data_IF_465327891002
#
_entry.id   IF_465327891002
#
_cell.length_a   1.000
_cell.length_b   1.000
_cell.length_c   1.000
_cell.angle_alpha   90.00
_cell.angle_beta   90.00
_cell.angle_gamma   90.00
#
_symmetry.space_group_name_H-M   'P 1'
#
loop_
_entity.id
_entity.type
_entity.pdbx_description
1 polymer ?
#
# COMPACT_ATOMS: atom_id res chain seq x y z
N UNK A 1 12.72 15.07 48.68
CA UNK A 1 13.01 14.81 47.43
C UNK A 1 11.91 16.08 46.17
N UNK A 2 12.33 17.15 46.04
CA UNK A 2 11.33 17.99 44.97
C UNK A 2 12.26 17.11 43.91
N UNK A 3 11.17 16.84 43.49
CA UNK A 3 10.70 16.03 41.86
C UNK A 3 10.80 17.74 41.19
N UNK A 4 12.05 18.26 40.63
CA UNK A 4 11.38 19.27 39.37
C UNK A 4 11.21 18.93 38.18
N UNK A 5 10.26 20.17 37.71
CA UNK A 5 9.92 19.19 36.07
C UNK A 5 10.62 19.50 35.48
N UNK A 6 10.91 18.40 34.14
CA UNK A 6 12.01 18.40 33.48
C UNK A 6 12.51 19.49 32.79
N UNK A 7 13.14 19.87 32.01
CA UNK A 7 13.59 21.01 31.22
C UNK A 7 13.79 20.49 29.93
N UNK A 8 12.46 20.27 29.62
CA UNK A 8 12.06 19.70 28.07
C UNK A 8 13.01 19.64 26.73
N UNK A 9 13.33 21.13 26.68
CA UNK A 9 14.46 21.75 26.10
C UNK A 9 15.44 20.58 25.84
N UNK A 10 15.71 20.92 26.66
CA UNK A 10 17.50 19.92 27.10
C UNK A 10 17.01 18.14 26.89
N UNK A 11 15.72 18.12 27.48
CA UNK A 11 15.30 16.33 27.43
C UNK A 11 14.99 16.01 25.73
N UNK A 12 14.37 16.83 24.83
CA UNK A 12 14.18 16.96 23.38
C UNK A 12 15.63 17.09 22.66
N UNK A 13 16.51 17.71 23.15
CA UNK A 13 17.99 17.68 22.74
C UNK A 13 18.69 16.83 23.02
N UNK A 14 19.04 15.78 24.02
CA UNK A 14 19.23 14.42 24.30
C UNK A 14 18.26 13.05 23.55
N UNK A 15 17.20 13.77 23.41
CA UNK A 15 16.21 12.31 22.60
C UNK A 15 16.37 12.57 21.40
N UNK A 16 16.81 13.71 21.05
CA UNK A 16 17.10 13.86 19.73
C UNK A 16 18.78 13.20 19.14
N UNK A 17 19.65 14.00 19.79
CA UNK A 17 21.06 13.04 20.55
C UNK A 17 20.90 11.41 20.68
N UNK A 18 19.65 11.04 21.09
CA UNK A 18 19.87 9.44 20.98
C UNK A 18 19.23 8.81 20.00
N UNK A 19 18.72 9.60 19.24
CA UNK A 19 17.75 8.99 18.56
C UNK A 19 16.69 8.23 18.67
N UNK A 20 16.29 8.47 19.94
CA UNK A 20 15.12 8.58 21.24
C UNK A 20 13.66 8.93 20.62
N UNK A 21 12.61 7.93 20.03
CA UNK A 21 11.43 8.77 19.43
C UNK A 21 10.64 9.40 20.63
N UNK A 22 10.72 10.55 20.40
CA UNK A 22 9.67 12.11 21.53
C UNK A 22 8.46 11.53 20.94
N UNK A 23 8.13 11.16 21.80
CA UNK A 23 6.43 11.10 21.52
C UNK A 23 5.73 12.81 21.23
N UNK A 24 6.18 13.23 20.30
CA UNK A 24 6.25 15.35 20.12
C UNK A 24 4.27 15.15 20.19
N UNK A 25 4.19 15.48 21.16
CA UNK A 25 2.86 15.28 21.95
C UNK A 25 1.98 16.67 20.64
N UNK A 26 2.93 17.73 20.79
CA UNK A 26 2.54 19.05 20.60
C UNK A 26 2.19 19.16 18.74
N UNK A 27 2.49 18.51 18.08
CA UNK A 27 1.74 18.55 16.37
C UNK A 27 0.46 17.64 16.55
N UNK A 28 -0.47 18.50 16.48
CA UNK A 28 -1.73 17.86 16.33
C UNK A 28 -1.67 16.82 14.80
N UNK A 29 -2.07 15.53 14.74
CA UNK A 29 -1.83 14.87 13.43
C UNK A 29 -3.06 15.24 12.91
N UNK A 30 -2.42 15.48 11.20
CA UNK A 30 -3.45 15.77 10.33
C UNK A 30 -4.58 14.11 10.49
N UNK A 31 -5.88 14.50 10.97
CA UNK A 31 -7.26 13.69 10.95
C UNK A 31 -7.03 13.49 9.57
N UNK A 32 -7.79 12.52 9.04
CA UNK A 32 -8.46 12.08 7.63
C UNK A 32 -9.10 13.17 6.87
N UNK A 33 -8.53 14.09 6.37
CA UNK A 33 -9.29 15.60 5.77
C UNK A 33 -10.51 15.04 4.90
N UNK A 34 -11.49 15.27 5.90
CA UNK A 34 -12.78 15.77 5.46
C UNK A 34 -12.86 16.86 4.14
N UNK A 35 -12.20 16.66 2.56
CA UNK A 35 -11.88 16.70 1.82
C UNK A 35 -11.12 16.57 0.83
N UNK A 36 -10.82 15.26 1.03
CA UNK A 36 -10.39 14.66 -0.16
C UNK A 36 -11.29 14.47 -1.52
N UNK A 37 -10.84 14.54 -2.71
CA UNK A 37 -11.28 14.36 -3.53
C UNK A 37 -11.54 12.76 -3.57
N UNK A 38 -12.21 11.52 -3.10
CA UNK A 38 -12.21 10.27 -3.45
C UNK A 38 -13.31 9.92 -4.27
N UNK A 39 -13.31 8.84 -5.18
CA UNK A 39 -14.18 8.67 -6.32
C UNK A 39 -14.39 7.07 -5.94
N UNK A 40 -15.50 6.93 -6.03
CA UNK A 40 -15.73 5.64 -6.62
C UNK A 40 -16.67 5.14 -7.93
N UNK A 41 -15.56 4.56 -8.29
CA UNK A 41 -15.71 4.08 -9.95
C UNK A 41 -17.31 3.36 -10.33
N UNK A 42 -17.90 3.86 -10.74
CA UNK A 42 -18.70 2.47 -10.81
C UNK A 42 -19.50 2.21 -12.13
N UNK A 43 -19.17 3.34 -13.14
CA UNK A 43 -19.44 3.35 -14.74
C UNK A 43 -18.12 3.81 -15.43
N UNK A 44 -18.83 3.33 -16.32
CA UNK A 44 -17.52 3.44 -18.02
C UNK A 44 -16.88 4.95 -17.86
N UNK A 45 -17.97 5.80 -18.05
CA UNK A 45 -17.81 7.29 -18.29
C UNK A 45 -16.44 7.48 -16.79
N UNK A 46 -16.54 7.52 -15.65
CA UNK A 46 -15.59 7.21 -14.54
C UNK A 46 -14.27 6.81 -14.80
N UNK A 47 -14.55 5.16 -15.57
CA UNK A 47 -13.19 4.76 -15.36
C UNK A 47 -12.46 5.01 -16.78
N UNK A 48 -12.93 5.59 -17.69
CA UNK A 48 -12.41 6.38 -18.89
C UNK A 48 -11.77 7.72 -18.31
N UNK A 49 -12.44 8.45 -18.06
CA UNK A 49 -11.65 9.42 -16.67
C UNK A 49 -10.52 9.51 -16.19
N UNK A 50 -10.63 8.17 -15.39
CA UNK A 50 -8.96 7.96 -14.60
C UNK A 50 -7.95 7.23 -15.64
N UNK A 51 -8.54 6.54 -16.26
CA UNK A 51 -7.69 6.67 -17.94
C UNK A 51 -7.04 7.73 -18.05
N UNK A 52 -7.51 7.98 -18.80
CA UNK A 52 -7.11 10.05 -19.15
C UNK A 52 -6.06 10.48 -18.03
N UNK A 53 -6.70 10.11 -16.64
CA UNK A 53 -5.64 10.89 -15.99
C UNK A 53 -4.44 10.38 -16.00
N UNK A 54 -4.22 9.01 -15.96
CA UNK A 54 -3.44 8.16 -15.87
C UNK A 54 -2.13 8.24 -16.92
N UNK A 55 -2.77 8.38 -18.39
CA UNK A 55 -2.02 8.50 -19.04
C UNK A 55 -1.60 10.06 -19.57
N UNK A 56 -2.30 11.30 -18.72
CA UNK A 56 -1.64 12.40 -18.56
C UNK A 56 -0.47 12.54 -17.52
N UNK A 57 -1.02 11.57 -16.80
CA UNK A 57 0.26 11.76 -15.26
C UNK A 57 1.64 11.46 -15.32
N UNK A 58 2.41 12.10 -14.96
CA UNK A 58 3.85 11.77 -14.78
C UNK A 58 4.34 10.17 -13.52
N UNK A 59 3.25 10.23 -12.59
CA UNK A 59 3.50 9.35 -11.47
C UNK A 59 2.10 9.30 -11.03
N UNK A 60 1.98 7.50 -10.70
CA UNK A 60 0.37 7.47 -10.41
C UNK A 60 0.61 6.46 -9.19
N UNK A 61 -0.30 6.04 -8.01
CA UNK A 61 -0.10 5.28 -7.28
C UNK A 61 -1.33 4.41 -7.32
N UNK A 62 -1.01 2.97 -7.29
CA UNK A 62 -1.92 1.87 -7.37
C UNK A 62 -1.99 0.95 -6.36
N UNK A 63 -2.95 0.63 -5.72
CA UNK A 63 -3.18 -0.64 -4.85
C UNK A 63 -4.12 -1.46 -5.21
N UNK A 64 -4.08 -2.68 -4.61
CA UNK A 64 -5.34 -3.87 -4.55
C UNK A 64 -5.97 -3.62 -3.35
N UNK A 65 -6.99 -4.12 -3.15
CA UNK A 65 -8.04 -4.38 -2.31
C UNK A 65 -8.19 -5.98 -2.66
N UNK A 66 -8.06 -6.83 -1.52
CA UNK A 66 -8.68 -8.48 -1.78
C UNK A 66 -9.01 -8.87 -0.43
N UNK A 67 -9.82 -10.08 -0.88
CA UNK A 67 -10.49 -11.11 0.33
C UNK A 67 -9.52 -11.56 1.00
N UNK A 68 -8.27 -11.88 1.00
CA UNK A 68 -6.84 -12.74 1.78
C UNK A 68 -6.19 -12.07 1.31
N UNK A 69 -5.14 -12.08 2.52
CA UNK A 69 -3.64 -12.04 2.46
C UNK A 69 -2.84 -12.81 1.83
N UNK A 70 -3.25 -13.99 1.65
CA UNK A 70 -2.25 -15.08 1.20
C UNK A 70 -2.75 -14.67 -0.46
N UNK A 71 -1.33 -14.24 -1.04
CA UNK A 71 -1.10 -14.19 -2.77
C UNK A 71 -1.17 -14.87 -3.59
N UNK A 72 -1.45 -16.12 -2.89
CA UNK A 72 -1.36 -17.79 -4.30
C UNK A 72 -2.82 -17.67 -4.17
N UNK A 73 -3.73 -17.38 -2.87
CA UNK A 73 -5.34 -17.37 -3.09
C UNK A 73 -6.05 -16.40 -2.91
N UNK A 74 -5.64 -15.31 -2.98
CA UNK A 74 -6.41 -13.90 -2.77
C UNK A 74 -7.12 -13.47 -3.89
N UNK A 75 -8.37 -13.54 -3.99
CA UNK A 75 -9.40 -12.73 -4.92
C UNK A 75 -8.93 -11.36 -4.86
N UNK A 76 -9.10 -10.27 -6.31
CA UNK A 76 -8.68 -8.80 -6.62
C UNK A 76 -10.41 -8.81 -6.05
N UNK A 77 -10.76 -7.68 -5.14
CA UNK A 77 -11.82 -7.19 -4.81
C UNK A 77 -11.98 -5.71 -5.58
N UNK A 78 -11.06 -4.83 -5.89
CA UNK A 78 -11.08 -3.76 -5.91
C UNK A 78 -9.76 -2.87 -6.60
N UNK A 79 -9.30 -2.16 -7.26
CA UNK A 79 -8.02 -1.39 -7.38
C UNK A 79 -8.18 0.39 -7.13
N UNK A 80 -7.07 0.87 -6.13
CA UNK A 80 -7.70 1.93 -6.20
C UNK A 80 -6.27 2.96 -6.91
N UNK A 81 -6.54 4.31 -6.78
CA UNK A 81 -5.47 4.88 -7.74
C UNK A 81 -5.34 6.27 -7.47
N UNK A 82 -4.25 6.71 -7.24
CA UNK A 82 -4.49 8.46 -7.13
C UNK A 82 -3.14 9.01 -8.23
N UNK A 83 -3.72 10.07 -8.65
CA UNK A 83 -2.50 10.76 -9.74
C UNK A 83 -2.00 12.66 -9.45
N UNK A 84 -2.99 12.52 -7.92
CA UNK A 84 -2.26 13.64 -7.60
C UNK A 84 -3.12 13.62 -5.87
N UNK A 85 -2.38 14.39 -5.15
CA UNK A 85 -2.85 14.77 -3.65
C UNK A 85 -3.86 14.91 -3.42
N UNK A 86 -4.39 14.30 -2.79
CA UNK A 86 -5.86 14.11 -2.09
C UNK A 86 -6.95 13.91 -3.50
N UNK A 87 -6.34 13.31 -4.31
CA UNK A 87 -7.51 12.80 -5.10
C UNK A 87 -7.31 11.32 -5.25
N UNK A 88 -8.07 10.49 -5.20
CA UNK A 88 -7.70 8.93 -5.46
C UNK A 88 -9.32 8.55 -5.84
N UNK A 89 -9.41 7.18 -6.17
CA UNK A 89 -10.56 6.27 -7.00
C UNK A 89 -9.99 5.23 -6.41
N UNK A 90 -11.83 4.37 -5.91
CA UNK A 90 -11.46 3.24 -5.80
C UNK A 90 -12.83 2.32 -6.86
N UNK A 91 -11.97 1.67 -7.66
CA UNK A 91 -12.66 1.00 -8.77
C UNK A 91 -13.50 -0.78 -8.21
N UNK A 92 -14.10 -0.33 -7.45
CA UNK A 92 -14.99 -1.55 -7.02
C UNK A 92 -15.36 -3.06 -8.11
N UNK A 93 -14.92 -4.27 -7.75
CA UNK A 93 -15.17 -4.92 -8.97
C UNK A 93 -15.76 -6.36 -8.06
N UNK A 94 -15.70 -7.03 -7.21
CA UNK A 94 -16.56 -7.90 -6.47
C UNK A 94 -16.52 -7.83 -5.39
N UNK A 95 -17.29 -6.93 -4.50
CA UNK A 95 -18.04 -6.55 -3.59
C UNK A 95 -19.37 -7.00 -3.52
N UNK A 96 -19.54 -8.26 -2.48
CA UNK A 96 -20.90 -8.54 -2.64
C UNK A 96 -21.33 -8.59 -1.19
N UNK A 97 -22.30 -7.56 -0.94
CA UNK A 97 -23.43 -7.33 -0.21
C UNK A 97 -24.87 -6.90 -0.08
N UNK A 98 -25.56 -7.15 0.83
CA UNK A 98 -26.90 -7.07 0.59
C UNK A 98 -27.36 -5.50 -0.27
N UNK A 99 -27.77 -5.70 -1.22
CA UNK A 99 -28.12 -4.49 -1.65
C UNK A 99 -26.73 -3.36 -2.56
N UNK A 100 -26.08 -4.38 -2.63
CA UNK A 100 -24.42 -3.65 -3.19
C UNK A 100 -24.80 -3.11 -4.47
N UNK A 101 -24.20 -1.85 -4.64
CA UNK A 101 -24.46 -1.55 -6.18
C UNK A 101 -23.69 -2.28 -7.20
N UNK A 102 -24.29 -1.75 -8.44
CA UNK A 102 -23.84 -2.36 -10.00
C UNK A 102 -22.19 -2.00 -10.06
N UNK A 103 -21.61 -2.80 -10.27
CA UNK A 103 -20.08 -2.78 -9.97
C UNK A 103 -19.89 -3.00 -11.64
N UNK A 104 -18.76 -2.50 -12.25
CA UNK A 104 -17.78 -2.67 -13.56
C UNK A 104 -17.61 -4.34 -13.33
N UNK A 105 -17.68 -5.01 -14.54
CA UNK A 105 -17.50 -6.42 -14.74
C UNK A 105 -15.57 -6.53 -14.63
N UNK A 106 -14.71 -7.64 -14.17
CA UNK A 106 -13.81 -7.75 -13.91
C UNK A 106 -12.87 -8.09 -15.52
N UNK A 107 -13.60 -8.49 -16.53
CA UNK A 107 -13.23 -8.41 -17.87
C UNK A 107 -12.90 -7.39 -18.33
N UNK A 108 -14.30 -6.13 -18.16
CA UNK A 108 -14.32 -4.95 -18.61
C UNK A 108 -12.65 -4.05 -17.95
N UNK A 109 -13.03 -4.08 -16.65
CA UNK A 109 -11.76 -3.48 -16.38
C UNK A 109 -10.51 -3.69 -16.61
N UNK A 110 -10.23 -5.34 -16.44
CA UNK A 110 -8.79 -5.97 -17.24
C UNK A 110 -8.86 -5.54 -18.68
N UNK A 111 -10.07 -5.85 -19.12
CA UNK A 111 -9.86 -4.85 -21.12
C UNK A 111 -9.12 -3.51 -20.72
N UNK A 112 -9.60 -2.66 -19.96
CA UNK A 112 -9.96 -1.39 -20.38
C UNK A 112 -8.57 -0.26 -19.67
N UNK A 113 -8.47 -1.12 -18.31
CA UNK A 113 -7.54 -0.38 -17.05
C UNK A 113 -6.37 -0.95 -17.19
N UNK A 114 -6.29 -2.56 -17.81
CA UNK A 114 -5.20 -3.71 -17.53
C UNK A 114 -4.19 -3.10 -18.75
N UNK A 115 -4.80 -2.71 -19.88
CA UNK A 115 -3.32 -1.98 -20.78
C UNK A 115 -3.11 -0.74 -20.36
N UNK A 116 -4.06 0.30 -20.12
CA UNK A 116 -3.18 1.18 -19.37
C UNK A 116 -2.34 0.99 -18.27
N UNK A 117 -2.29 0.17 -17.51
CA UNK A 117 -1.16 0.22 -16.79
C UNK A 117 -0.44 -0.31 -16.94
N UNK A 118 -0.01 -1.63 -18.00
CA UNK A 118 0.73 -1.83 -18.45
C UNK A 118 1.95 -1.36 -19.44
N UNK A 119 0.94 -0.12 -19.99
CA UNK A 119 1.57 0.51 -20.52
C UNK A 119 2.31 1.94 -20.24
N UNK A 120 1.97 2.64 -19.04
CA UNK A 120 2.59 3.24 -17.84
C UNK A 120 3.22 2.35 -16.86
N UNK A 121 3.55 1.44 -16.66
CA UNK A 121 3.54 0.74 -15.67
C UNK A 121 5.21 1.35 -14.83
N UNK A 122 6.00 2.28 -15.90
CA UNK A 122 7.37 2.76 -15.53
C UNK A 122 7.19 4.23 -14.99
N UNK A 123 5.62 4.38 -14.65
CA UNK A 123 5.26 5.38 -13.73
C UNK A 123 4.62 4.81 -11.97
N UNK A 124 4.17 3.81 -12.84
CA UNK A 124 3.75 3.28 -11.06
C UNK A 124 4.23 3.11 -9.78
N UNK A 125 3.60 3.77 -8.63
CA UNK A 125 4.02 3.65 -7.64
C UNK A 125 3.45 2.86 -6.75
N UNK A 126 3.83 2.01 -6.18
CA UNK A 126 2.65 1.39 -4.74
C UNK A 126 3.52 1.24 -3.32
N UNK A 127 2.92 1.09 -2.26
CA UNK A 127 3.62 0.05 -0.87
C UNK A 127 3.38 -1.23 -1.07
N UNK A 128 4.70 -1.99 -1.15
CA UNK A 128 4.39 -3.57 -0.98
C UNK A 128 4.04 -4.58 -2.25
N UNK A 129 5.03 -3.97 -3.40
CA UNK A 129 4.03 -4.15 -4.96
C UNK A 129 4.70 -5.57 -4.84
N UNK A 130 5.13 -6.37 -3.97
CA UNK A 130 5.18 -8.04 -4.24
C UNK A 130 3.76 -8.28 -4.24
N UNK A 131 3.07 -7.94 -2.95
CA UNK A 131 1.95 -8.37 -2.80
C UNK A 131 0.86 -7.90 -4.15
N UNK A 132 0.83 -7.00 -4.80
CA UNK A 132 -0.32 -6.50 -5.71
C UNK A 132 0.32 -7.04 -6.93
N UNK A 133 1.46 -7.00 -7.50
CA UNK A 133 1.71 -8.04 -8.97
C UNK A 133 1.35 -8.90 -9.37
N UNK A 134 1.74 -9.70 -7.97
CA UNK A 134 1.18 -11.44 -8.61
C UNK A 134 -0.48 -11.11 -8.56
N UNK A 135 -1.44 -10.47 -7.81
CA UNK A 135 -3.12 -10.67 -7.56
C UNK A 135 -3.01 -10.13 -8.91
N UNK A 136 -2.86 -8.82 -9.32
CA UNK A 136 -2.65 -8.09 -10.18
C UNK A 136 -2.68 -9.34 -12.25
N UNK A 137 -1.70 -9.97 -12.18
CA UNK A 137 -1.14 -11.10 -12.86
C UNK A 137 -2.39 -12.02 -13.24
N UNK A 138 -3.12 -12.52 -12.16
CA UNK A 138 -3.98 -13.64 -11.95
C UNK A 138 -5.34 -12.75 -12.83
N UNK A 139 -5.42 -12.12 -12.98
CA UNK A 139 -6.22 -11.33 -13.12
C UNK A 139 -6.58 -10.77 -14.29
N UNK A 140 -5.16 -11.08 -15.26
CA UNK A 140 -4.86 -10.70 -16.40
C UNK A 140 -4.07 -9.06 -16.85
N UNK A 141 -4.00 -8.71 -15.52
CA UNK A 141 -2.88 -7.34 -15.34
C UNK A 141 -1.75 -7.53 -15.51
N UNK A 142 -0.59 -7.66 -16.40
CA UNK A 142 0.83 -7.67 -16.05
C UNK A 142 1.97 -6.39 -16.34
N UNK A 143 2.56 -6.38 -14.91
CA UNK A 143 3.05 -5.27 -13.96
C UNK A 143 5.09 -6.74 -13.85
N UNK A 144 5.31 -5.81 -15.10
CA UNK A 144 6.66 -6.32 -15.18
C UNK A 144 8.24 -5.47 -14.98
N UNK A 145 7.54 -3.97 -14.57
CA UNK A 145 8.25 -2.69 -14.45
C UNK A 145 7.42 -1.95 -13.32
N UNK A 146 7.95 -1.02 -12.79
CA UNK A 146 7.08 -0.14 -11.49
C UNK A 146 8.13 1.36 -11.32
N UNK A 147 7.81 1.93 -11.09
CA UNK A 147 8.44 3.44 -10.74
C UNK A 147 9.15 3.29 -9.62
N UNK A 148 8.30 2.67 -8.33
CA UNK A 148 9.19 2.75 -7.14
C UNK A 148 7.87 1.94 -5.91
N UNK A 149 8.13 1.54 -4.97
CA UNK A 149 7.94 0.89 -4.31
C UNK A 149 8.21 1.32 -2.62
N UNK A 150 7.25 2.37 -2.15
CA UNK A 150 7.60 3.19 -0.91
C UNK A 150 7.81 2.52 0.10
N UNK A 151 7.72 1.07 -0.06
CA UNK A 151 8.04 0.71 1.75
C UNK A 151 9.69 0.12 1.19
N UNK A 152 10.14 0.08 0.23
CA UNK A 152 11.28 -0.23 -0.30
C UNK A 152 12.74 1.14 0.03
N UNK A 153 11.69 2.11 -0.62
CA UNK A 153 12.27 3.44 -0.77
C UNK A 153 12.66 3.72 0.94
N UNK A 154 11.35 2.93 1.92
CA UNK A 154 11.88 3.58 3.33
C UNK A 154 12.70 2.44 3.66
N UNK A 155 13.19 1.79 3.68
CA UNK A 155 13.55 0.36 4.14
C UNK A 155 14.72 0.77 4.08
N UNK A 156 15.39 1.38 2.45
CA UNK A 156 16.66 1.71 2.18
C UNK A 156 17.25 2.96 2.58
N UNK A 157 16.30 3.53 2.56
CA UNK A 157 16.69 4.91 3.29
C UNK A 157 17.12 5.17 4.74
N UNK A 158 15.99 4.18 5.63
CA UNK A 158 16.39 3.70 7.25
C UNK A 158 15.95 2.15 7.58
N UNK A 159 16.53 1.35 8.08
CA UNK A 159 15.99 -0.08 7.93
C UNK A 159 15.65 0.30 9.49
N UNK A 160 15.76 0.93 10.58
CA UNK A 160 15.40 1.04 11.48
C UNK A 160 14.62 1.92 12.32
N UNK A 161 14.56 3.36 11.06
CA UNK A 161 13.43 4.01 11.82
C UNK A 161 12.04 3.65 12.01
N UNK A 162 11.49 3.42 11.29
CA UNK A 162 10.26 2.73 11.62
C UNK A 162 9.74 1.18 11.06
N UNK A 163 9.07 0.55 11.86
CA UNK A 163 8.22 -0.11 10.43
C UNK A 163 7.53 -0.20 8.93
N UNK A 164 8.02 -0.54 8.11
CA UNK A 164 7.70 0.03 6.77
C UNK A 164 6.55 -0.31 6.30
N UNK A 165 5.41 -0.47 7.47
CA UNK A 165 4.28 -0.26 6.94
C UNK A 165 3.41 0.79 6.88
N UNK A 166 2.51 1.00 5.88
CA UNK A 166 1.96 2.61 5.31
C UNK A 166 1.51 3.63 6.60
N UNK A 167 0.77 2.72 7.57
CA UNK A 167 0.27 3.61 8.69
C UNK A 167 1.39 4.61 9.50
N UNK A 168 2.90 3.35 9.68
CA UNK A 168 3.87 4.27 10.24
C UNK A 168 4.44 4.96 9.26
N UNK A 169 4.68 4.31 7.98
CA UNK A 169 5.03 5.79 7.00
C UNK A 169 4.27 7.07 6.92
N UNK A 170 2.87 7.10 6.82
CA UNK A 170 2.17 7.91 7.15
C UNK A 170 2.31 8.74 8.33
N UNK A 171 2.51 8.14 9.51
CA UNK A 171 2.65 8.44 10.52
C UNK A 171 3.99 9.45 11.06
N UNK A 172 5.47 8.13 10.60
CA UNK A 172 6.31 8.96 10.27
C UNK A 172 6.88 10.13 9.73
N UNK A 173 6.72 9.97 8.06
CA UNK A 173 6.62 11.21 6.69
C UNK A 173 5.83 12.52 6.54
N UNK A 174 4.75 11.93 7.12
CA UNK A 174 3.57 12.42 6.28
C UNK A 174 3.45 13.17 7.68
N UNK A 175 2.89 12.74 9.20
CA UNK A 175 2.05 13.57 10.24
C UNK A 175 1.02 12.87 9.81
N UNK A 176 0.46 11.99 9.66
CA UNK A 176 -0.70 11.91 9.20
C UNK A 176 -1.33 10.31 10.11
N UNK A 177 -2.56 10.73 10.15
CA UNK A 177 -3.16 9.27 10.93
C UNK A 177 -4.43 8.70 9.71
N UNK A 178 -3.79 7.30 9.18
CA UNK A 178 -4.53 6.56 8.41
C UNK A 178 -5.48 5.70 8.77
N UNK A 179 -6.77 5.30 8.17
CA UNK A 179 -8.20 4.65 8.52
C UNK A 179 -7.14 3.21 8.58
N UNK A 180 -7.25 2.34 9.99
CA UNK A 180 -7.01 0.91 9.74
C UNK A 180 -7.73 0.26 8.88
N UNK A 181 -7.49 -0.59 8.50
CA UNK A 181 -7.95 -1.56 8.12
C UNK A 181 -8.78 -2.80 8.68
N UNK A 182 -8.51 -2.73 10.08
CA UNK A 182 -9.51 -2.91 11.36
C UNK A 182 -10.73 -2.15 11.39
N UNK A 183 -10.32 -0.89 11.19
CA UNK A 183 -11.86 -0.23 11.17
C UNK A 183 -12.60 -0.10 10.26
N UNK A 184 -12.17 -0.17 9.41
CA UNK A 184 -13.43 -1.12 7.95
C UNK A 184 -13.53 -2.19 8.18
N UNK A 185 -13.02 -3.18 8.41
CA UNK A 185 -13.51 -4.41 8.13
C UNK A 185 -13.94 -5.43 9.86
N UNK A 186 -13.64 -4.60 10.79
CA UNK A 186 -13.91 -5.19 11.81
C UNK A 186 -12.55 -5.93 12.64
N UNK A 187 -12.80 -6.50 13.57
CA UNK A 187 -11.62 -7.23 14.50
C UNK A 187 -12.16 -8.70 14.97
N UNK A 188 -11.32 -9.61 14.90
CA UNK A 188 -10.95 -10.79 15.85
C UNK A 188 -12.69 -11.18 15.38
N UNK A 189 -13.13 -12.20 16.05
CA UNK A 189 -14.29 -12.73 15.63
C UNK A 189 -15.69 -12.21 14.52
N UNK A 190 -15.35 -11.01 14.81
CA UNK A 190 -16.30 -9.61 14.08
C UNK A 190 -15.95 -9.28 12.62
N UNK A 191 -14.54 -9.67 12.48
CA UNK A 191 -13.74 -9.31 11.09
C UNK A 191 -14.67 -10.17 9.71
N UNK A 192 -15.03 -8.85 8.99
CA UNK A 192 -15.98 -9.35 7.86
C UNK A 192 -14.46 -9.55 6.92
N UNK A 193 -14.78 -10.10 5.56
CA UNK A 193 -14.07 -9.92 4.11
C UNK A 193 -14.21 -8.43 3.77
N UNK A 194 -12.79 -7.90 3.17
CA UNK A 194 -12.99 -6.50 2.70
C UNK A 194 -14.50 -6.79 1.31
N UNK A 195 -14.23 -8.02 0.54
CA UNK A 195 -15.77 -8.09 -0.22
C UNK A 195 -17.28 -7.73 0.01
N UNK A 196 -16.83 -7.76 1.80
CA UNK A 196 -18.74 -7.41 2.32
C UNK A 196 -18.32 -5.85 2.93
N UNK A 197 -17.49 -5.24 2.84
CA UNK A 197 -17.40 -3.75 3.42
C UNK A 197 -18.43 -3.19 2.76
N UNK A 198 -19.27 -2.24 3.31
CA UNK A 198 -20.24 -1.33 1.73
C UNK A 198 -19.15 -0.27 1.81
N UNK A 199 -20.02 0.27 0.13
CA UNK A 199 -18.52 1.21 -0.51
C UNK A 199 -18.16 2.28 -0.61
N UNK A 200 -19.47 2.77 0.60
CA UNK A 200 -18.53 4.21 0.79
C UNK A 200 -17.84 4.03 1.64
N UNK A 201 -17.68 3.19 2.39
CA UNK A 201 -16.83 3.09 3.72
C UNK A 201 -15.32 2.30 2.69
N UNK A 202 -15.27 1.44 2.13
CA UNK A 202 -14.36 0.98 0.88
C UNK A 202 -13.57 1.66 0.49
N UNK A 203 -14.33 2.59 -0.11
CA UNK A 203 -13.98 3.62 -1.44
C UNK A 203 -12.69 4.56 -0.36
N UNK A 204 -13.51 4.99 0.61
CA UNK A 204 -12.70 5.58 0.93
C UNK A 204 -11.21 5.71 1.74
N UNK A 205 -11.32 4.59 2.18
CA UNK A 205 -10.24 3.43 2.88
C UNK A 205 -8.84 3.73 1.49
N UNK A 206 -10.21 2.58 0.36
CA UNK A 206 -8.99 2.44 -0.84
C UNK A 206 -8.09 3.24 -1.47
N UNK A 207 -8.98 4.90 -1.30
CA UNK A 207 -8.72 5.73 -2.30
C UNK A 207 -7.53 6.17 -1.34
N UNK A 208 -8.01 6.42 -0.18
CA UNK A 208 -6.80 7.01 0.81
C UNK A 208 -5.41 6.38 0.82
N UNK A 209 -5.54 4.86 0.44
CA UNK A 209 -4.72 4.03 0.77
C UNK A 209 -3.40 4.78 -0.17
N UNK A 210 -4.23 4.49 -1.78
CA UNK A 210 -3.49 4.89 -2.96
C UNK A 210 -2.89 6.57 -2.80
N UNK A 211 -3.78 7.38 -2.30
CA UNK A 211 -3.64 9.13 -1.91
C UNK A 211 -1.85 9.04 -1.05
N UNK A 212 -2.33 8.44 -0.04
CA UNK A 212 -0.76 7.93 0.67
C UNK A 212 0.18 7.53 0.26
N UNK A 213 -0.39 7.12 -0.54
CA UNK A 213 0.94 5.97 -1.29
C UNK A 213 1.68 6.86 -2.43
N UNK A 214 1.19 7.75 -3.02
CA UNK A 214 1.74 8.89 -3.71
C UNK A 214 2.31 9.93 -2.86
N UNK A 215 1.70 10.44 -1.95
CA UNK A 215 2.41 11.44 -1.01
C UNK A 215 3.61 10.87 -0.42
N UNK A 216 3.60 9.74 0.32
CA UNK A 216 4.81 8.99 0.62
C UNK A 216 6.06 9.23 -0.28
N UNK A 217 5.75 8.18 -1.99
CA UNK A 217 6.61 8.39 -3.12
C UNK A 217 7.11 10.22 -2.98
N UNK A 218 6.05 10.85 -2.68
CA UNK A 218 6.58 12.55 -2.97
C UNK A 218 7.62 12.97 -2.12
N UNK A 219 7.71 12.24 -0.77
CA UNK A 219 8.61 12.79 0.12
C UNK A 219 10.29 11.93 0.45
N UNK A 220 9.84 10.87 -0.03
CA UNK A 220 10.62 9.95 -0.51
C UNK A 220 11.75 9.88 -1.41
N UNK A 221 11.09 10.19 -2.45
CA UNK A 221 11.86 10.01 -3.82
C UNK A 221 13.00 11.24 -3.66
N UNK A 222 13.21 12.42 -3.09
CA UNK A 222 13.81 13.85 -3.31
C UNK A 222 14.71 12.85 -2.16
N UNK A 223 14.72 12.71 -1.05
CA UNK A 223 15.81 11.86 0.26
C UNK A 223 15.99 11.05 -0.03
N UNK A 224 15.82 10.10 -1.46
CA UNK A 224 16.76 9.20 -1.98
C UNK A 224 17.73 9.47 -2.77
N UNK A 225 17.50 10.50 -3.89
CA UNK A 225 18.15 11.45 -4.54
C UNK A 225 19.83 11.99 -4.15
N UNK A 226 19.09 12.62 -3.01
CA UNK A 226 20.59 13.03 -1.53
C UNK A 226 21.46 12.07 -1.26
N UNK A 227 20.94 10.61 -1.58
CA UNK A 227 21.89 8.90 -0.88
C UNK A 227 22.06 8.12 -2.13
N UNK A 228 22.81 8.65 -3.13
CA UNK A 228 22.90 7.92 -4.43
C UNK A 228 23.42 6.30 -4.12
N UNK A 229 24.27 6.62 -3.02
CA UNK A 229 24.35 4.86 -2.89
C UNK A 229 23.05 3.85 -2.66
N UNK A 230 22.27 4.20 -1.87
CA UNK A 230 21.06 3.95 -1.79
C UNK A 230 20.15 3.96 -2.45
N UNK A 231 19.78 5.12 -3.34
CA UNK A 231 19.23 5.07 -4.70
C UNK A 231 20.01 4.00 -5.52
N UNK A 232 21.10 3.48 -5.85
CA UNK A 232 21.48 2.98 -6.38
C UNK A 232 21.09 1.23 -5.91
N UNK A 233 21.44 1.09 -4.63
CA UNK A 233 20.82 -0.15 -3.81
C UNK A 233 19.83 -0.63 -4.46
N UNK A 234 18.92 0.56 -4.32
CA UNK A 234 17.10 -0.08 -4.61
C UNK A 234 16.63 0.04 -5.99
N UNK A 235 18.07 0.37 -6.73
CA UNK A 235 17.18 -0.02 -8.44
C UNK A 235 17.85 -1.44 -8.89
N UNK A 236 19.15 -1.62 -8.36
CA UNK A 236 19.89 -2.29 -8.90
C UNK A 236 19.88 -4.04 -8.17
N UNK A 237 18.94 -3.83 -7.02
CA UNK A 237 18.67 -5.11 -5.72
C UNK A 237 17.45 -5.07 -5.54
N UNK A 238 16.75 -4.17 -5.13
CA UNK A 238 15.72 -4.45 -4.21
C UNK A 238 14.51 -4.31 -5.06
N UNK A 239 14.36 -3.35 -6.51
CA UNK A 239 13.52 -3.74 -6.82
C UNK A 239 13.26 -4.55 -8.05
N UNK A 240 14.80 -5.40 -8.63
CA UNK A 240 14.63 -6.27 -9.40
C UNK A 240 14.40 -7.87 -8.37
N UNK A 241 14.13 -7.71 -7.29
CA UNK A 241 13.95 -8.32 -6.08
C UNK A 241 12.65 -8.74 -6.03
N UNK A 242 11.71 -8.09 -6.17
CA UNK A 242 10.40 -7.64 -6.16
C UNK A 242 9.70 -9.13 -6.64
N UNK A 243 9.68 -9.04 -7.80
CA UNK A 243 9.76 -9.84 -8.84
C UNK A 243 10.06 -11.25 -9.00
N UNK A 244 11.55 -11.36 -8.17
CA UNK A 244 12.24 -12.83 -7.81
C UNK A 244 11.47 -13.21 -6.70
N UNK A 245 11.13 -12.66 -6.03
CA UNK A 245 10.79 -13.21 -4.67
C UNK A 245 9.09 -13.71 -4.87
N UNK A 246 8.41 -12.63 -5.92
CA UNK A 246 7.24 -12.74 -5.93
C UNK A 246 6.76 -14.06 -7.11
N UNK A 247 7.67 -14.69 -7.81
CA UNK A 247 7.40 -15.42 -8.52
C UNK A 247 7.98 -16.95 -7.65
N UNK A 248 8.88 -17.08 -6.48
CA UNK A 248 9.61 -17.61 -5.57
C UNK A 248 7.86 -18.14 -4.97
N UNK A 249 7.03 -17.23 -4.55
CA UNK A 249 6.75 -17.15 -3.37
C UNK A 249 5.10 -17.89 -4.06
N UNK A 250 5.27 -17.44 -5.41
CA UNK A 250 3.72 -18.04 -6.30
C UNK A 250 4.28 -19.47 -6.74
N UNK A 251 5.35 -20.22 -6.67
CA UNK A 251 5.58 -21.40 -7.52
C UNK A 251 5.48 -22.29 -5.85
N UNK A 252 5.85 -21.71 -4.44
CA UNK A 252 5.94 -22.06 -3.63
C UNK A 252 7.29 -23.10 -3.51
N UNK A 253 6.95 -23.71 -1.77
CA UNK A 253 7.97 -25.30 -2.35
C UNK A 253 7.42 -26.36 -1.79
N UNK A 254 7.70 -27.75 -2.31
CA UNK A 254 7.23 -28.92 -2.37
C UNK A 254 7.95 -29.64 -0.97
N UNK A 255 6.92 -29.58 0.00
CA UNK A 255 7.75 -30.44 1.02
C UNK A 255 7.44 -32.08 1.19
N UNK A 256 7.93 -32.81 1.55
CA UNK A 256 7.80 -33.92 1.66
C UNK A 256 7.81 -34.78 3.10
N UNK A 257 6.40 -34.83 3.72
CA UNK A 257 5.76 -35.19 4.83
C UNK A 257 6.54 -36.09 5.49
N UNK A 258 6.92 -37.31 4.64
CA UNK A 258 7.76 -38.60 5.58
C UNK A 258 9.25 -37.86 5.79
N UNK A 259 9.59 -36.81 5.35
CA UNK A 259 11.31 -36.29 6.04
C UNK A 259 10.82 -35.29 7.00
N UNK A 260 9.72 -34.68 6.81
CA UNK A 260 9.58 -33.34 8.15
C UNK A 260 8.85 -34.14 9.20
N UNK A 261 8.04 -35.11 9.22
CA UNK A 261 7.67 -35.64 10.46
C UNK A 261 8.25 -36.56 11.45
N UNK A 262 8.57 -36.50 12.40
CA UNK A 262 9.74 -37.09 13.56
C UNK A 262 9.45 -38.43 13.28
N UNK A 263 10.54 -39.08 13.42
CA UNK A 263 10.62 -40.38 13.83
C UNK A 263 10.26 -40.80 15.19
N UNK A 264 9.89 -42.22 15.33
CA UNK A 264 9.37 -42.12 16.72
C UNK A 264 10.60 -42.79 17.65
N UNK A 265 11.75 -42.91 16.55
CA UNK A 265 12.91 -42.73 17.18
C UNK A 265 14.12 -41.80 17.23
N UNK A 266 13.15 -40.23 17.41
CA UNK A 266 13.86 -38.79 17.68
C UNK A 266 13.27 -38.45 18.38
N UNK A 267 13.05 -39.07 20.01
CA UNK A 267 12.08 -39.30 21.14
C UNK A 267 13.04 -39.99 21.94
#
# INVERSE_FOLDING_TARGET
LLVLNPDEEKLNNIFAELEFKTADKTKEKEAPKKGSNYETVLDEKALKSWITKINKSKVFAIDTETDSVNTVSANLIGISLSVSENEGCYIPIAHSYENCPKQLGMDYVVENLGQVIEKNQDKAVGQNLKFDIPILARHGIKMTKFLADTMLMSYVLNSTATRHGMDRLADFYLNYTTTKYTDVTGTASKQISFAEVKLDIASDYAAEDADITLRLYNVLAPMLKEKPIQEKLLHDLEYPLVHVLSRVEQNGAKICLLYTSPSPRDF
#
